data_IF_101862212528
#
_entry.id   IF_101862212528
#
_cell.length_a   1.000
_cell.length_b   1.000
_cell.length_c   1.000
_cell.angle_alpha   90.00
_cell.angle_beta   90.00
_cell.angle_gamma   90.00
#
_symmetry.space_group_name_H-M   'P 1'
#
loop_
_entity.id
_entity.type
_entity.pdbx_description
1 polymer ?
#
# COMPACT_ATOMS: atom_id res chain seq x y z
N UNK A 1 54.52 -20.46 -3.35
CA UNK A 1 53.44 -21.02 -2.95
C UNK A 1 51.88 -19.51 -3.19
N UNK A 2 51.18 -20.80 -3.78
CA UNK A 2 49.75 -19.64 -4.16
C UNK A 2 49.30 -19.77 -3.41
N UNK A 3 48.21 -18.10 -3.64
CA UNK A 3 47.43 -17.55 -3.12
C UNK A 3 46.47 -18.25 -3.38
N UNK A 4 45.63 -18.73 -2.10
CA UNK A 4 44.29 -19.05 -1.80
C UNK A 4 43.31 -17.39 -2.27
N UNK A 5 42.67 -18.11 -3.31
CA UNK A 5 41.72 -17.02 -3.59
C UNK A 5 40.39 -17.55 -3.11
N UNK A 6 39.87 -16.70 -2.12
CA UNK A 6 38.69 -17.34 -1.61
C UNK A 6 37.26 -16.90 -2.78
N UNK A 7 36.91 -17.86 -3.30
CA UNK A 7 35.58 -17.97 -4.15
C UNK A 7 34.38 -18.06 -3.50
N UNK A 8 33.20 -17.76 -3.53
CA UNK A 8 32.29 -18.01 -3.10
C UNK A 8 31.68 -17.51 -1.77
N UNK A 9 31.36 -15.90 -1.71
CA UNK A 9 30.39 -15.55 -0.71
C UNK A 9 29.37 -14.81 -1.87
N UNK A 10 28.24 -15.60 -2.47
CA UNK A 10 27.11 -15.39 -3.41
C UNK A 10 26.54 -14.57 -1.93
N UNK A 11 26.54 -13.41 -2.08
CA UNK A 11 25.92 -12.10 -1.46
C UNK A 11 24.46 -12.69 -2.01
N UNK A 12 23.55 -13.32 -0.68
CA UNK A 12 21.80 -13.92 -1.03
C UNK A 12 21.21 -12.62 -1.08
N UNK A 13 21.68 -11.79 -1.12
CA UNK A 13 20.86 -10.18 -1.58
C UNK A 13 21.34 -9.41 -2.32
N UNK A 14 22.34 -9.64 -3.29
CA UNK A 14 22.74 -9.26 -4.48
C UNK A 14 21.39 -9.66 -5.94
N UNK A 15 20.88 -8.28 -6.15
CA UNK A 15 19.99 -8.39 -6.96
C UNK A 15 20.51 -9.63 -8.27
N UNK A 16 18.80 -10.43 -8.51
CA UNK A 16 19.41 -11.19 -9.71
C UNK A 16 19.06 -10.74 -11.05
N UNK A 17 18.99 -9.41 -11.01
CA UNK A 17 18.87 -8.44 -12.14
C UNK A 17 19.33 -7.50 -11.90
N UNK A 18 20.36 -6.76 -13.00
CA UNK A 18 20.50 -5.50 -12.99
C UNK A 18 19.18 -4.46 -13.27
N UNK A 19 19.04 -3.07 -12.38
CA UNK A 19 18.35 -2.18 -12.76
C UNK A 19 18.12 -1.85 -14.06
N UNK A 20 16.59 -1.97 -14.87
CA UNK A 20 16.76 -1.38 -16.00
C UNK A 20 17.79 0.22 -16.40
N UNK A 21 18.52 -0.01 -17.34
CA UNK A 21 19.54 0.84 -17.36
C UNK A 21 18.51 2.87 -17.50
N UNK A 22 18.95 3.54 -16.73
CA UNK A 22 18.73 4.28 -16.77
C UNK A 22 19.45 5.42 -17.45
N UNK A 23 18.82 5.12 -19.13
CA UNK A 23 19.46 5.91 -20.68
C UNK A 23 18.09 6.65 -20.95
N UNK A 24 18.78 7.83 -20.81
CA UNK A 24 18.09 9.14 -20.77
C UNK A 24 16.51 9.09 -21.91
N UNK A 25 15.56 10.05 -20.97
CA UNK A 25 14.54 10.48 -21.88
C UNK A 25 13.33 9.98 -22.65
N UNK A 26 13.98 9.09 -23.73
CA UNK A 26 12.85 8.17 -25.27
C UNK A 26 13.60 7.24 -25.09
N UNK A 27 13.10 5.89 -24.19
CA UNK A 27 13.14 4.57 -24.97
C UNK A 27 12.60 3.83 -24.26
N UNK A 28 10.94 3.17 -24.50
CA UNK A 28 10.35 1.93 -23.72
C UNK A 28 11.34 1.18 -23.55
N UNK A 29 11.26 0.39 -22.27
CA UNK A 29 11.93 -0.90 -21.75
C UNK A 29 11.74 -1.70 -22.76
N UNK A 30 12.05 -2.51 -23.96
CA UNK A 30 11.63 -3.70 -24.77
C UNK A 30 11.55 -4.82 -23.44
N UNK A 31 10.45 -5.92 -23.52
CA UNK A 31 10.44 -7.17 -22.68
C UNK A 31 11.51 -7.97 -22.96
N UNK A 32 12.40 -8.06 -22.49
CA UNK A 32 13.49 -9.18 -23.25
C UNK A 32 12.60 -10.46 -23.48
N UNK A 33 12.93 -11.24 -24.55
CA UNK A 33 12.20 -12.50 -24.68
C UNK A 33 12.74 -13.25 -23.55
N UNK A 34 12.07 -14.40 -22.68
CA UNK A 34 12.36 -15.05 -21.73
C UNK A 34 13.40 -16.23 -22.62
N UNK A 35 14.33 -16.44 -22.10
CA UNK A 35 15.47 -17.40 -22.20
C UNK A 35 14.98 -18.76 -21.25
N UNK A 36 14.34 -19.56 -22.23
CA UNK A 36 13.63 -20.69 -21.71
C UNK A 36 14.36 -21.52 -20.17
N UNK A 37 13.75 -21.70 -19.15
CA UNK A 37 13.79 -22.46 -18.52
C UNK A 37 14.70 -23.62 -18.47
N UNK A 38 15.64 -23.94 -17.47
CA UNK A 38 16.96 -25.15 -17.28
C UNK A 38 15.71 -26.19 -17.31
N UNK A 39 16.11 -27.47 -18.45
CA UNK A 39 15.40 -28.67 -18.49
C UNK A 39 15.30 -29.29 -16.75
N UNK A 40 14.01 -29.35 -16.40
CA UNK A 40 13.37 -30.05 -15.23
C UNK A 40 13.33 -31.00 -14.98
N UNK A 41 13.77 -32.17 -14.76
CA UNK A 41 14.19 -33.63 -14.76
C UNK A 41 12.92 -34.10 -14.19
N UNK A 42 12.08 -34.70 -15.29
CA UNK A 42 10.15 -35.64 -15.08
C UNK A 42 10.38 -36.45 -14.17
N UNK A 43 11.04 -36.88 -13.29
CA UNK A 43 10.82 -38.02 -12.39
C UNK A 43 10.32 -37.76 -11.14
N UNK A 44 10.23 -36.38 -10.65
CA UNK A 44 9.84 -35.34 -9.16
C UNK A 44 8.19 -35.56 -9.01
N UNK A 45 7.36 -35.57 -10.29
CA UNK A 45 5.93 -35.06 -10.03
C UNK A 45 4.69 -35.78 -9.95
N UNK A 46 5.00 -37.49 -9.21
CA UNK A 46 3.87 -38.15 -9.17
C UNK A 46 3.33 -38.64 -7.65
N UNK A 47 3.65 -37.80 -6.74
CA UNK A 47 3.25 -37.49 -4.91
C UNK A 47 2.27 -36.89 -4.51
N UNK A 48 1.74 -35.74 -5.03
CA UNK A 48 1.08 -34.96 -3.79
C UNK A 48 -0.40 -34.75 -4.32
N UNK A 49 -1.09 -35.63 -5.51
CA UNK A 49 -2.19 -35.11 -5.55
C UNK A 49 -3.18 -36.80 -5.12
N UNK A 50 -2.86 -37.08 -3.70
CA UNK A 50 -4.23 -37.63 -2.98
C UNK A 50 -4.54 -37.15 -1.91
N UNK A 51 -5.27 -35.70 -1.64
CA UNK A 51 -5.80 -35.28 -0.69
C UNK A 51 -6.10 -33.78 -1.08
N UNK A 52 -7.27 -33.44 -0.92
CA UNK A 52 -8.53 -33.50 -0.41
C UNK A 52 -9.69 -33.36 -1.34
N UNK A 53 -10.68 -34.56 -1.24
CA UNK A 53 -12.29 -33.94 -1.91
C UNK A 53 -12.71 -34.18 -0.89
N UNK A 54 -13.79 -33.59 0.35
CA UNK A 54 -15.07 -33.68 0.84
C UNK A 54 -15.98 -32.89 1.04
N UNK A 55 -16.89 -32.66 -0.29
CA UNK A 55 -18.22 -31.80 -0.05
C UNK A 55 -19.16 -32.43 1.16
N UNK A 56 -19.67 -30.80 1.90
CA UNK A 56 -20.33 -31.55 2.68
C UNK A 56 -21.89 -30.23 2.81
N UNK A 57 -22.77 -30.28 2.24
CA UNK A 57 -23.87 -29.52 1.44
C UNK A 57 -25.24 -29.60 2.40
N UNK A 58 -26.26 -28.85 2.61
CA UNK A 58 -27.72 -28.96 2.94
C UNK A 58 -27.70 -28.03 4.32
N UNK A 59 -29.16 -27.56 4.63
CA UNK A 59 -30.18 -26.47 4.22
C UNK A 59 -30.11 -25.57 4.89
N UNK A 60 -31.60 -24.86 4.31
CA UNK A 60 -31.96 -23.45 3.92
C UNK A 60 -32.70 -23.85 5.45
N UNK A 61 -33.55 -22.06 5.84
CA UNK A 61 -34.96 -21.56 6.12
C UNK A 61 -35.33 -20.94 7.09
N UNK A 62 -35.95 -19.89 7.50
CA UNK A 62 -36.53 -18.90 6.53
C UNK A 62 -36.73 -17.60 7.22
N UNK A 63 -37.53 -16.87 6.15
CA UNK A 63 -37.61 -15.03 6.37
C UNK A 63 -38.36 -14.96 7.58
N UNK A 64 -37.97 -13.92 8.24
CA UNK A 64 -39.26 -13.11 9.09
C UNK A 64 -38.77 -11.39 8.59
N UNK A 65 -40.32 -11.06 8.43
CA UNK A 65 -39.94 -9.25 8.08
C UNK A 65 -40.29 -8.55 9.55
N UNK A 66 -40.01 -7.22 9.13
CA UNK A 66 -40.40 -6.74 10.42
C UNK A 66 -39.70 -4.58 10.16
N UNK A 67 -41.11 -4.20 9.91
CA UNK A 67 -40.68 -2.61 9.81
C UNK A 67 -40.24 -1.32 10.58
N UNK A 68 -39.56 -0.50 9.64
CA UNK A 68 -39.10 0.55 10.08
C UNK A 68 -39.93 1.79 10.86
N UNK A 69 -39.02 2.91 11.37
CA UNK A 69 -39.83 3.44 11.95
C UNK A 69 -38.96 4.87 11.60
N UNK A 70 -39.19 5.72 11.00
CA UNK A 70 -38.42 7.17 10.86
C UNK A 70 -38.03 7.91 11.83
N UNK A 71 -37.06 8.31 12.31
CA UNK A 71 -36.97 9.59 13.31
C UNK A 71 -36.15 10.44 12.12
N UNK A 72 -36.84 12.00 13.01
CA UNK A 72 -36.45 13.11 12.18
C UNK A 72 -34.65 14.12 12.68
N UNK A 73 -33.81 14.64 11.41
CA UNK A 73 -32.92 15.34 11.52
C UNK A 73 -32.79 16.43 12.71
N UNK A 74 -32.15 16.99 13.80
CA UNK A 74 -32.36 17.87 14.66
C UNK A 74 -30.62 18.31 14.55
N UNK A 75 -30.87 19.56 14.07
CA UNK A 75 -29.87 20.83 13.92
C UNK A 75 -29.42 20.86 15.70
N UNK A 76 -27.90 21.31 15.59
CA UNK A 76 -27.25 22.01 16.76
C UNK A 76 -25.93 21.90 17.03
N UNK A 77 -25.14 23.17 16.97
CA UNK A 77 -24.08 23.85 16.67
C UNK A 77 -23.34 23.88 18.09
N UNK A 78 -21.89 24.27 17.08
CA UNK A 78 -20.99 25.24 17.99
C UNK A 78 -19.66 24.13 18.93
N UNK A 79 -18.73 24.94 18.62
CA UNK A 79 -17.58 25.69 19.54
C UNK A 79 -16.21 24.54 20.12
N UNK A 80 -15.38 24.58 19.28
CA UNK A 80 -13.90 24.83 20.14
C UNK A 80 -13.84 23.93 21.36
N UNK A 81 -12.58 23.22 21.99
CA UNK A 81 -11.92 22.86 23.31
C UNK A 81 -10.43 22.19 22.66
N UNK A 82 -9.21 22.90 22.74
CA UNK A 82 -8.07 22.82 22.85
C UNK A 82 -7.63 21.81 23.68
N UNK A 83 -6.94 20.63 23.81
CA UNK A 83 -6.05 20.02 24.94
C UNK A 83 -5.12 19.16 23.94
N UNK A 84 -3.88 19.43 24.70
CA UNK A 84 -2.81 18.76 24.32
C UNK A 84 -2.75 17.11 24.83
N UNK A 85 -2.47 16.11 24.33
CA UNK A 85 -1.98 14.90 24.90
C UNK A 85 -0.78 14.13 24.55
N UNK A 86 -0.23 13.93 25.74
CA UNK A 86 0.58 12.74 25.94
C UNK A 86 0.75 11.82 26.01
N UNK A 87 1.36 10.85 25.08
CA UNK A 87 1.08 9.37 24.95
C UNK A 87 1.88 8.33 25.33
N UNK A 88 1.18 7.40 25.86
CA UNK A 88 1.89 6.15 26.35
C UNK A 88 1.27 4.67 25.79
N UNK A 89 2.29 3.37 25.21
CA UNK A 89 2.25 2.59 24.68
C UNK A 89 0.80 1.40 25.47
N UNK A 90 0.04 1.19 24.60
CA UNK A 90 -0.52 -0.14 25.02
C UNK A 90 -0.28 -1.47 25.34
N UNK A 91 -0.38 -2.31 26.26
CA UNK A 91 0.26 -3.70 26.44
C UNK A 91 -1.60 -3.95 26.64
N UNK A 92 -1.46 -5.63 26.02
CA UNK A 92 -1.91 -6.93 26.43
C UNK A 92 -3.09 -7.10 27.51
N UNK A 93 -4.32 -7.54 26.61
CA UNK A 93 -5.39 -8.30 27.64
C UNK A 93 -5.47 -9.70 26.88
N UNK A 94 -5.63 -10.87 27.92
CA UNK A 94 -5.97 -11.84 27.13
C UNK A 94 -7.04 -12.04 28.14
N UNK A 95 -8.22 -12.48 27.92
CA UNK A 95 -9.25 -13.32 28.28
C UNK A 95 -10.11 -14.74 27.62
N UNK A 96 -9.58 -15.56 28.30
CA UNK A 96 -10.39 -17.28 27.83
C UNK A 96 -11.79 -16.82 28.72
N UNK A 97 -12.03 -18.14 27.90
CA UNK A 97 -13.64 -18.45 28.63
C UNK A 97 -12.88 -20.59 28.66
N UNK A 98 -13.41 -20.99 29.61
CA UNK A 98 -12.63 -21.61 30.27
C UNK A 98 -13.10 -23.53 29.94
N UNK A 99 -12.50 -24.24 30.33
CA UNK A 99 -12.69 -25.49 31.45
C UNK A 99 -11.97 -26.75 31.69
N UNK A 100 -11.50 -26.89 33.12
CA UNK A 100 -10.86 -27.52 34.14
C UNK A 100 -9.39 -28.08 34.34
N UNK A 101 -9.03 -27.78 34.85
CA UNK A 101 -8.51 -28.62 36.31
C UNK A 101 -6.86 -29.48 35.89
N UNK A 102 -5.86 -28.77 36.52
CA UNK A 102 -5.11 -29.87 37.58
C UNK A 102 -4.27 -28.64 38.71
N UNK A 103 -4.63 -29.23 39.91
CA UNK A 103 -3.76 -28.72 41.10
C UNK A 103 -2.38 -28.37 41.03
N UNK A 104 -1.58 -28.07 41.53
CA UNK A 104 -0.81 -27.77 42.72
C UNK A 104 0.59 -26.72 42.85
N UNK A 105 -0.04 -25.51 44.17
CA UNK A 105 1.24 -25.09 45.28
C UNK A 105 2.78 -25.19 44.78
N UNK A 106 3.22 -24.16 45.08
CA UNK A 106 3.60 -22.84 45.84
C UNK A 106 4.10 -21.42 45.62
N UNK A 107 4.28 -21.21 46.99
CA UNK A 107 4.11 -19.37 46.74
C UNK A 107 5.30 -18.33 46.79
N UNK A 108 5.24 -17.02 46.80
CA UNK A 108 5.68 -16.06 47.37
C UNK A 108 6.31 -15.28 45.62
N UNK A 109 7.06 -14.35 45.78
CA UNK A 109 6.58 -12.84 46.92
C UNK A 109 6.58 -11.50 45.73
N UNK A 110 5.48 -10.26 46.30
CA UNK A 110 5.65 -9.21 46.35
C UNK A 110 5.27 -8.18 45.21
N UNK A 111 3.95 -7.71 45.49
CA UNK A 111 3.62 -6.51 45.14
C UNK A 111 4.14 -5.51 45.31
N UNK A 112 4.20 -4.48 44.08
CA UNK A 112 4.05 -2.70 44.19
C UNK A 112 2.62 -2.73 43.76
N UNK A 113 1.89 -2.04 44.32
CA UNK A 113 0.25 -1.49 43.44
C UNK A 113 0.79 -0.98 42.45
N UNK A 114 -0.03 -0.82 41.94
CA UNK A 114 -0.42 0.21 41.07
C UNK A 114 -1.88 0.46 40.86
N UNK A 115 -2.81 1.73 41.09
CA UNK A 115 -3.87 2.06 40.92
C UNK A 115 -4.91 1.43 40.15
N UNK A 116 -6.09 0.93 40.24
CA UNK A 116 -6.96 0.41 39.01
C UNK A 116 -7.81 1.56 38.92
N UNK A 117 -7.32 2.36 37.92
CA UNK A 117 -8.38 3.08 37.13
C UNK A 117 -9.23 2.89 35.93
N UNK A 118 -10.57 2.73 36.01
CA UNK A 118 -11.35 2.02 35.05
C UNK A 118 -11.14 2.93 33.65
N UNK A 119 -10.82 2.85 32.39
CA UNK A 119 -11.04 2.60 31.17
C UNK A 119 -12.63 3.32 30.85
N UNK A 120 -13.16 4.50 30.62
CA UNK A 120 -14.16 5.06 29.88
C UNK A 120 -13.71 4.96 27.94
N UNK A 121 -14.30 4.09 27.58
CA UNK A 121 -14.22 3.91 26.28
C UNK A 121 -14.66 4.88 26.04
N UNK A 122 -14.13 6.13 25.29
CA UNK A 122 -14.48 7.18 24.68
C UNK A 122 -14.52 6.75 23.18
N UNK A 123 -16.28 6.50 23.03
CA UNK A 123 -16.87 5.90 21.97
C UNK A 123 -17.48 6.63 20.87
N UNK A 124 -16.13 8.00 20.27
CA UNK A 124 -16.05 9.14 19.03
C UNK A 124 -15.05 8.59 17.99
N UNK A 125 -14.76 7.72 16.86
CA UNK A 125 -14.61 8.24 15.99
C UNK A 125 -14.89 7.20 14.79
N UNK A 126 -16.28 6.50 14.84
CA UNK A 126 -16.52 5.58 13.59
C UNK A 126 -17.26 6.59 12.28
N UNK A 127 -16.11 6.90 11.83
CA UNK A 127 -16.61 7.40 10.78
C UNK A 127 -16.19 6.48 9.31
N UNK A 128 -17.10 5.92 9.19
CA UNK A 128 -17.17 4.87 8.23
C UNK A 128 -18.59 4.28 7.15
N UNK A 129 -18.60 4.78 5.72
CA UNK A 129 -19.79 4.51 5.13
C UNK A 129 -19.78 3.04 4.25
N UNK A 130 -21.20 2.55 4.46
CA UNK A 130 -21.28 1.19 3.05
C UNK A 130 -21.92 1.66 2.18
N UNK A 131 -21.13 2.03 0.83
CA UNK A 131 -21.35 1.86 -0.38
C UNK A 131 -21.96 0.37 -0.96
N UNK A 132 -22.87 0.14 -1.44
CA UNK A 132 -22.37 -1.21 -2.27
C UNK A 132 -21.61 -2.18 -1.64
N UNK A 133 -21.67 -2.27 -0.37
CA UNK A 133 -21.41 -3.17 0.06
C UNK A 133 -19.77 -3.03 0.38
N UNK A 134 -19.57 -2.05 0.22
CA UNK A 134 -17.71 -1.63 0.13
C UNK A 134 -18.20 -0.81 1.06
N UNK A 135 -16.82 -0.77 2.46
CA UNK A 135 -16.72 -0.20 3.64
C UNK A 135 -15.10 1.04 2.89
N UNK A 136 -16.28 2.40 3.05
CA UNK A 136 -15.13 3.32 2.98
C UNK A 136 -14.90 4.16 4.03
N UNK A 137 -13.99 5.19 4.39
CA UNK A 137 -13.48 6.10 5.37
C UNK A 137 -13.74 7.39 5.28
N UNK A 138 -14.49 7.59 6.19
CA UNK A 138 -15.21 9.09 5.70
C UNK A 138 -14.00 9.81 7.21
N UNK A 139 -13.44 11.38 6.37
CA UNK A 139 -13.07 12.00 7.28
C UNK A 139 -13.08 12.72 6.54
N UNK A 140 -13.21 14.24 7.61
CA UNK A 140 -13.36 15.59 7.14
C UNK A 140 -11.91 15.92 6.65
N UNK A 141 -10.77 15.55 6.60
CA UNK A 141 -9.96 15.55 5.51
C UNK A 141 -9.19 14.24 4.65
N UNK A 142 -10.45 12.94 4.73
CA UNK A 142 -9.58 12.18 3.45
C UNK A 142 -9.77 12.38 2.33
N UNK A 143 -9.42 12.29 1.62
CA UNK A 143 -9.65 12.68 -0.05
C UNK A 143 -9.64 11.11 -0.90
N UNK A 144 -9.31 9.96 0.05
CA UNK A 144 -9.35 8.72 -0.30
C UNK A 144 -10.09 8.38 -1.39
N UNK A 145 -9.70 8.14 -2.37
CA UNK A 145 -11.28 7.56 -3.51
C UNK A 145 -11.44 6.35 -3.32
N UNK A 146 -10.89 5.10 -2.77
CA UNK A 146 -11.09 3.41 -2.46
C UNK A 146 -11.62 2.98 -1.35
N UNK A 147 -12.30 2.10 -1.12
CA UNK A 147 -12.76 0.87 0.01
C UNK A 147 -11.49 0.91 1.11
N UNK A 148 -11.94 0.37 2.40
CA UNK A 148 -10.92 0.02 3.20
C UNK A 148 -11.67 -1.19 4.01
N UNK A 149 -11.58 -2.51 3.01
CA UNK A 149 -12.42 -3.81 3.54
C UNK A 149 -11.52 -4.44 3.07
N UNK A 150 -11.53 -5.71 3.49
CA UNK A 150 -10.84 -7.03 2.84
C UNK A 150 -10.59 -7.08 1.45
N UNK A 151 -11.84 -6.65 0.56
CA UNK A 151 -11.44 -6.27 -0.52
C UNK A 151 -10.60 -5.39 -1.38
N UNK A 152 -10.18 -4.45 -0.53
CA UNK A 152 -9.34 -3.50 -0.78
C UNK A 152 -7.77 -3.68 -0.64
N UNK A 153 -7.79 -5.05 0.96
CA UNK A 153 -6.33 -5.12 1.55
C UNK A 153 -6.03 -6.34 0.29
N UNK A 154 -6.61 -6.94 -0.58
CA UNK A 154 -6.07 -7.71 -1.56
C UNK A 154 -6.34 -7.22 -2.70
N UNK A 155 -6.49 -5.97 -3.20
CA UNK A 155 -6.86 -5.38 -4.39
C UNK A 155 -4.47 -4.21 -3.96
N UNK A 156 -4.55 -4.56 -2.60
CA UNK A 156 -3.05 -3.59 -2.63
C UNK A 156 -1.93 -4.36 -2.67
N UNK A 157 -2.41 -5.48 -2.42
CA UNK A 157 -1.41 -6.75 -2.19
C UNK A 157 -1.07 -6.98 -3.64
N UNK A 158 -2.26 -7.16 -4.63
CA UNK A 158 -1.87 -7.07 -6.09
C UNK A 158 -0.97 -6.42 -7.00
N UNK A 159 -1.38 -4.89 -6.17
CA UNK A 159 -0.72 -3.76 -7.08
C UNK A 159 0.74 -3.97 -6.16
N UNK A 160 1.16 -4.19 -4.99
CA UNK A 160 2.16 -3.92 -4.63
C UNK A 160 3.13 -5.64 -5.22
N UNK A 161 2.66 -6.59 -5.37
CA UNK A 161 3.57 -7.69 -5.78
C UNK A 161 3.55 -7.43 -7.47
N UNK A 162 2.83 -6.72 -8.14
CA UNK A 162 2.69 -6.08 -9.52
C UNK A 162 3.97 -5.08 -9.21
N UNK A 163 4.27 -4.76 -8.62
CA UNK A 163 5.03 -3.12 -8.68
C UNK A 163 6.97 -3.78 -8.61
N UNK A 164 6.50 -4.76 -7.49
CA UNK A 164 7.87 -5.43 -6.96
C UNK A 164 8.41 -6.54 -7.87
N UNK A 165 7.53 -6.96 -9.29
CA UNK A 165 7.86 -7.67 -10.03
C UNK A 165 8.29 -6.75 -11.26
N UNK A 166 7.75 -5.70 -11.44
CA UNK A 166 7.97 -4.45 -12.41
C UNK A 166 9.38 -4.21 -12.33
N UNK A 167 9.77 -3.88 -10.93
CA UNK A 167 11.18 -3.00 -10.56
C UNK A 167 11.99 -4.23 -10.27
N UNK A 168 12.09 -5.93 -9.96
CA UNK A 168 12.38 -6.53 -9.63
C UNK A 168 13.31 -6.60 -8.17
N UNK A 169 12.49 -5.67 -7.20
CA UNK A 169 12.76 -5.50 -5.84
C UNK A 169 11.45 -4.47 -4.92
N UNK A 170 12.62 -3.79 -4.03
CA UNK A 170 11.13 -3.43 -3.10
C UNK A 170 11.53 -1.82 -3.27
N UNK A 171 12.34 -1.27 -3.84
CA UNK A 171 12.97 -0.35 -3.61
C UNK A 171 14.05 0.31 -4.57
N UNK A 172 14.22 1.39 -5.33
CA UNK A 172 15.35 1.99 -6.42
C UNK A 172 16.46 2.86 -5.68
N UNK A 173 16.04 3.40 -4.84
CA UNK A 173 16.77 4.19 -3.75
C UNK A 173 18.34 3.65 -3.77
N UNK A 174 19.32 4.29 -3.69
CA UNK A 174 20.72 3.83 -3.11
C UNK A 174 20.74 3.16 -1.19
N UNK A 175 19.70 2.98 -0.87
CA UNK A 175 19.77 2.53 0.60
C UNK A 175 20.14 0.66 1.43
N UNK A 176 20.63 0.23 0.11
CA UNK A 176 20.94 -0.97 0.88
C UNK A 176 21.70 -1.43 1.60
N UNK A 177 22.90 -0.65 1.90
CA UNK A 177 23.84 -0.57 2.95
C UNK A 177 23.55 0.07 4.10
N UNK A 178 22.47 1.38 3.90
CA UNK A 178 22.08 1.66 5.10
C UNK A 178 21.18 0.43 5.63
N UNK A 179 20.53 0.51 5.06
CA UNK A 179 19.43 -0.62 5.61
C UNK A 179 20.21 -1.72 6.39
N UNK A 180 21.01 -2.19 5.78
CA UNK A 180 21.93 -3.76 6.04
C UNK A 180 22.71 -3.58 7.40
N UNK A 181 23.24 -1.99 7.41
CA UNK A 181 24.02 -1.77 9.14
C UNK A 181 22.16 -1.52 10.10
N UNK A 182 21.44 -1.25 9.40
CA UNK A 182 20.43 -1.23 10.53
C UNK A 182 19.51 0.41 10.47
N UNK A 183 18.85 0.90 9.71
CA UNK A 183 18.28 2.05 9.36
C UNK A 183 17.16 2.39 10.13
N UNK A 184 16.34 3.43 10.16
CA UNK A 184 14.84 3.34 10.91
C UNK A 184 14.27 4.23 9.30
N UNK A 185 13.02 3.17 8.74
CA UNK A 185 12.37 3.37 7.84
C UNK A 185 11.26 3.86 8.25
N UNK A 186 10.35 4.57 7.30
CA UNK A 186 9.04 4.88 7.14
C UNK A 186 8.51 4.79 6.54
N UNK A 187 7.62 4.11 6.40
CA UNK A 187 6.40 4.09 5.02
C UNK A 187 5.35 4.70 5.45
N UNK A 188 5.29 5.55 4.27
CA UNK A 188 3.90 6.88 4.21
C UNK A 188 2.48 6.23 3.05
N UNK A 189 1.35 5.93 3.74
CA UNK A 189 0.83 5.14 3.35
C UNK A 189 0.97 3.47 3.09
N UNK A 190 0.99 3.31 4.02
CA UNK A 190 1.52 1.61 4.28
C UNK A 190 0.35 1.03 3.81
N UNK A 191 -1.11 1.03 4.00
CA UNK A 191 -2.26 0.17 3.82
C UNK A 191 -2.06 -1.30 4.61
N UNK A 192 -2.36 -2.11 3.90
CA UNK A 192 -1.90 -3.52 4.48
C UNK A 192 0.00 -3.81 5.02
N UNK A 193 0.62 -3.46 4.76
CA UNK A 193 1.61 -3.01 5.52
C UNK A 193 2.44 -4.24 4.54
N UNK A 194 2.06 -4.48 3.25
CA UNK A 194 3.10 -5.83 2.53
C UNK A 194 4.17 -5.27 2.30
N UNK A 195 4.75 -4.25 1.69
CA UNK A 195 6.16 -3.61 1.24
C UNK A 195 6.88 -3.37 2.99
N UNK A 196 6.44 -2.95 4.30
CA UNK A 196 6.90 -3.02 5.28
C UNK A 196 7.22 -4.04 5.74
N UNK A 197 6.41 -5.17 5.30
CA UNK A 197 6.61 -6.16 6.64
C UNK A 197 7.98 -7.41 5.50
N UNK A 198 7.72 -6.99 4.07
CA UNK A 198 8.91 -7.51 3.20
C UNK A 198 9.94 -6.96 3.54
N UNK A 199 10.45 -5.80 3.29
CA UNK A 199 11.89 -4.99 4.22
C UNK A 199 12.31 -5.30 5.27
N UNK A 200 10.94 -4.97 6.25
CA UNK A 200 11.55 -5.91 7.49
C UNK A 200 11.88 -7.46 7.65
N UNK A 201 11.34 -8.26 7.12
CA UNK A 201 12.10 -9.27 6.66
C UNK A 201 13.60 -9.67 6.14
N UNK A 202 13.44 -8.71 5.00
CA UNK A 202 14.47 -8.83 4.23
C UNK A 202 15.95 -8.10 5.28
N UNK A 203 15.90 -6.99 5.55
CA UNK A 203 16.50 -6.22 6.83
C UNK A 203 16.51 -6.23 8.26
N UNK A 204 16.38 -7.59 9.03
CA UNK A 204 16.20 -7.72 10.20
C UNK A 204 16.97 -6.56 11.70
N UNK A 205 17.95 -6.16 11.00
CA UNK A 205 18.74 -4.70 11.56
C UNK A 205 18.02 -3.73 11.17
N UNK A 206 17.13 -3.65 10.83
CA UNK A 206 16.04 -2.18 10.42
C UNK A 206 15.10 -2.16 10.78
N UNK A 207 14.87 -0.92 11.72
CA UNK A 207 13.56 -0.57 12.10
C UNK A 207 12.59 -0.14 11.13
N UNK A 208 11.38 -0.75 10.78
CA UNK A 208 10.76 -0.29 10.03
C UNK A 208 9.47 0.37 10.57
N UNK A 209 8.35 1.44 10.16
CA UNK A 209 7.93 1.99 10.88
C UNK A 209 6.92 1.96 9.70
N UNK A 210 5.22 1.30 9.60
CA UNK A 210 4.50 2.46 8.53
C UNK A 210 3.12 2.93 8.99
N UNK A 211 2.78 4.11 8.61
CA UNK A 211 1.84 4.57 9.12
C UNK A 211 1.17 4.80 8.06
N UNK A 212 -0.41 4.83 8.48
CA UNK A 212 -1.76 4.82 7.46
C UNK A 212 -2.71 5.81 8.12
N UNK A 213 -3.69 6.00 7.73
CA UNK A 213 -4.60 6.69 8.14
C UNK A 213 -5.49 5.55 8.54
N UNK A 214 -6.17 4.52 7.23
CA UNK A 214 -7.02 3.41 7.63
C UNK A 214 -6.20 2.12 8.64
N UNK A 215 -6.60 1.45 8.92
CA UNK A 215 -5.87 0.66 10.22
C UNK A 215 -5.89 -0.32 9.87
N UNK A 216 -5.46 -0.51 7.99
CA UNK A 216 -5.78 -2.10 7.27
C UNK A 216 -4.95 -3.02 7.67
N UNK A 217 -3.32 -2.61 8.06
CA UNK A 217 -2.58 -2.94 8.33
C UNK A 217 -2.62 -4.29 9.74
N UNK A 218 -1.70 -5.80 9.93
CA UNK A 218 -1.93 -6.50 10.85
C UNK A 218 -1.66 -6.03 12.06
N UNK A 219 -2.15 -6.53 13.38
CA UNK A 219 -2.35 -5.75 14.22
C UNK A 219 -1.42 -7.01 15.37
N UNK A 220 -1.70 -8.47 14.95
CA UNK A 220 -0.73 -9.38 15.52
C UNK A 220 0.10 -9.91 15.06
N UNK A 221 -0.03 -10.39 13.88
CA UNK A 221 1.41 -10.83 12.61
C UNK A 221 1.91 -10.51 12.10
N UNK A 222 3.16 -10.09 12.10
CA UNK A 222 3.83 -9.07 12.05
C UNK A 222 5.63 -9.12 12.14
N UNK A 223 6.91 -9.15 11.64
CA UNK A 223 7.91 -9.36 12.26
C UNK A 223 8.27 -8.06 13.20
N UNK A 224 9.39 -8.42 14.34
CA UNK A 224 9.30 -7.62 15.74
C UNK A 224 9.92 -6.48 15.25
N UNK A 225 10.60 -6.19 14.17
CA UNK A 225 11.29 -4.92 13.85
C UNK A 225 10.61 -4.18 12.81
N UNK A 226 9.22 -4.60 12.55
CA UNK A 226 8.12 -3.77 12.41
C UNK A 226 6.61 -3.49 12.96
N UNK A 227 6.53 -2.24 13.15
CA UNK A 227 5.39 -1.17 13.85
C UNK A 227 4.64 -0.56 12.92
N UNK A 228 3.16 -0.73 13.35
CA UNK A 228 2.28 0.05 11.99
C UNK A 228 1.37 1.31 13.49
N UNK A 229 1.51 2.27 12.57
CA UNK A 229 0.70 3.48 13.45
C UNK A 229 -0.49 4.06 12.72
N UNK A 230 -1.59 4.26 12.86
CA UNK A 230 -3.10 5.06 12.58
C UNK A 230 -2.68 6.45 12.63
N UNK A 231 -2.09 6.92 11.54
CA UNK A 231 -1.76 8.51 11.50
C UNK A 231 -2.06 8.97 10.03
N UNK A 232 -2.48 10.30 9.86
CA UNK A 232 -2.67 11.03 8.74
C UNK A 232 -1.76 11.85 8.53
N UNK A 233 -1.08 11.71 7.22
CA UNK A 233 -0.13 12.69 6.72
C UNK A 233 -0.80 13.68 6.59
N UNK A 234 -1.42 14.27 6.39
CA UNK A 234 -1.86 15.40 6.16
C UNK A 234 -1.97 16.61 7.62
N UNK A 235 -1.37 15.47 8.59
CA UNK A 235 -1.27 16.34 9.94
C UNK A 235 0.13 16.10 10.75
N UNK A 236 0.72 17.05 11.48
CA UNK A 236 1.88 17.09 11.78
C UNK A 236 2.35 15.57 12.46
N UNK A 237 3.14 14.49 11.83
CA UNK A 237 3.18 13.16 12.48
C UNK A 237 3.96 13.31 13.74
N UNK A 238 3.33 12.17 14.40
CA UNK A 238 3.96 12.27 15.91
C UNK A 238 5.93 11.36 16.14
N UNK A 239 6.29 12.01 15.26
CA UNK A 239 7.59 11.78 15.13
C UNK A 239 8.81 13.12 15.73
N UNK A 240 9.62 12.97 15.94
CA UNK A 240 10.92 13.71 16.50
C UNK A 240 11.61 14.60 14.92
N UNK A 241 11.99 15.44 14.59
CA UNK A 241 12.41 16.21 13.74
C UNK A 241 13.73 15.12 13.42
N UNK A 242 14.26 14.77 12.07
CA UNK A 242 15.58 13.73 11.88
C UNK A 242 15.44 12.69 12.28
N UNK A 243 14.19 11.95 12.33
CA UNK A 243 14.18 10.75 12.97
C UNK A 243 14.51 9.35 12.31
N UNK A 244 13.91 9.82 10.87
CA UNK A 244 14.37 8.36 9.77
C UNK A 244 15.07 9.03 8.82
N UNK A 245 16.34 7.91 8.52
CA UNK A 245 17.14 7.38 7.65
C UNK A 245 16.58 7.08 6.32
N UNK A 246 15.19 6.70 6.01
CA UNK A 246 14.64 6.14 4.63
C UNK A 246 13.52 6.76 4.95
N UNK A 247 12.66 7.15 4.17
CA UNK A 247 11.50 6.95 3.57
C UNK A 247 11.03 6.57 2.67
N UNK A 248 9.76 6.21 2.45
CA UNK A 248 9.32 5.39 1.36
C UNK A 248 7.39 5.78 1.51
N UNK A 249 7.31 6.19 0.18
CA UNK A 249 5.71 7.10 -0.21
C UNK A 249 5.63 6.19 -1.42
N UNK A 250 4.34 4.97 -1.19
CA UNK A 250 3.80 5.37 -2.83
C UNK A 250 1.86 5.30 -2.85
N UNK A 251 1.71 5.43 -4.22
CA UNK A 251 -0.02 5.98 -4.50
C UNK A 251 -0.79 6.62 -3.69
N UNK A 252 0.18 7.54 -3.27
CA UNK A 252 -0.37 8.50 -2.28
C UNK A 252 -1.73 9.95 -3.11
N UNK A 253 -1.35 9.58 -4.95
CA UNK A 253 -2.01 10.34 -5.52
C UNK A 253 -3.78 10.88 -5.47
N UNK A 254 -4.35 9.55 -4.99
CA UNK A 254 -5.28 9.17 -5.10
C UNK A 254 -6.13 9.75 -3.64
N UNK A 255 -4.91 10.17 -2.39
CA UNK A 255 -5.41 11.02 -1.20
C UNK A 255 -4.97 11.94 -1.13
N UNK A 256 -4.43 12.64 -1.49
CA UNK A 256 -3.59 13.74 -1.74
C UNK A 256 -4.21 15.34 -2.47
N UNK A 257 -5.07 16.29 -2.35
CA UNK A 257 -4.95 17.01 -3.26
C UNK A 257 -3.37 18.11 -3.67
N UNK A 258 -3.88 18.97 -4.90
CA UNK A 258 -3.31 19.49 -5.20
C UNK A 258 -2.31 20.37 -3.99
N UNK A 259 -3.06 20.95 -3.64
CA UNK A 259 -2.55 22.27 -2.22
C UNK A 259 -1.97 21.47 -1.47
N UNK A 260 -2.43 20.41 -0.85
CA UNK A 260 -2.25 19.65 0.01
C UNK A 260 -0.38 19.09 -0.24
N UNK A 261 0.06 18.70 -1.57
CA UNK A 261 1.13 18.12 -1.60
C UNK A 261 2.53 18.86 -0.77
N UNK A 262 2.32 20.58 -0.35
CA UNK A 262 3.64 21.44 0.00
C UNK A 262 4.18 20.60 1.71
N UNK A 263 3.05 20.47 2.15
CA UNK A 263 2.39 20.71 3.27
C UNK A 263 3.27 19.09 3.66
N UNK A 264 2.59 17.87 3.26
CA UNK A 264 3.41 16.85 2.86
C UNK A 264 4.80 16.70 2.91
N UNK A 265 5.30 16.96 1.48
CA UNK A 265 6.62 17.18 1.57
C UNK A 265 7.50 17.69 2.60
N UNK A 266 6.60 19.06 3.02
CA UNK A 266 7.78 19.85 4.64
C UNK A 266 7.65 18.57 5.60
N UNK A 267 6.58 17.91 5.72
CA UNK A 267 6.58 17.26 6.71
C UNK A 267 7.52 15.61 6.62
N UNK A 268 7.58 15.40 5.43
CA UNK A 268 8.20 14.41 5.38
C UNK A 268 9.92 14.53 5.51
N UNK A 269 10.07 15.95 4.54
CA UNK A 269 11.42 16.50 4.97
C UNK A 269 11.82 16.99 6.54
N UNK A 270 10.76 17.39 7.74
CA UNK A 270 11.09 17.66 8.62
C UNK A 270 11.59 15.87 9.83
N UNK A 271 10.82 15.23 8.89
CA UNK A 271 11.42 13.62 9.77
C UNK A 271 12.16 12.91 9.24
N UNK A 272 13.03 13.42 7.89
CA UNK A 272 14.29 12.72 7.69
C UNK A 272 15.56 13.02 8.16
N UNK A 273 16.25 12.55 8.22
CA UNK A 273 17.41 13.13 8.68
C UNK A 273 18.28 14.05 7.29
N UNK A 274 19.03 14.64 7.83
CA UNK A 274 20.32 15.09 6.80
C UNK A 274 21.38 13.82 6.31
N UNK A 275 21.42 13.82 5.13
CA UNK A 275 21.81 12.83 4.34
C UNK A 275 20.78 11.38 4.14
N UNK A 276 19.62 11.35 4.48
CA UNK A 276 18.41 10.51 4.73
C UNK A 276 18.52 10.41 3.51
N UNK A 277 17.76 9.12 2.80
CA UNK A 277 16.80 9.44 1.60
C UNK A 277 15.19 9.50 1.55
N UNK A 278 14.45 9.64 0.43
CA UNK A 278 12.82 9.38 0.32
C UNK A 278 12.78 8.90 -1.14
N UNK A 279 11.90 8.09 -1.19
CA UNK A 279 11.63 7.67 -2.35
C UNK A 279 9.64 7.35 -2.56
N UNK A 280 9.86 7.88 -3.56
CA UNK A 280 8.19 8.48 -4.09
C UNK A 280 7.99 7.75 -5.09
N UNK A 281 6.79 6.84 -5.41
CA UNK A 281 6.06 6.17 -6.17
C UNK A 281 4.82 6.69 -6.62
N UNK A 282 4.79 7.17 -7.75
CA UNK A 282 2.97 7.34 -8.14
C UNK A 282 2.86 7.08 -9.67
N UNK A 283 1.47 6.68 -9.72
CA UNK A 283 0.98 6.54 -10.91
C UNK A 283 0.74 7.39 -12.29
N UNK A 284 0.84 7.01 -13.29
CA UNK A 284 0.40 8.37 -13.99
C UNK A 284 -0.80 7.81 -14.77
N UNK A 285 -2.00 8.26 -13.96
CA UNK A 285 -3.20 7.73 -14.56
C UNK A 285 -3.49 7.91 -16.06
N UNK A 286 -2.59 8.01 -17.03
CA UNK A 286 -2.69 8.29 -18.46
C UNK A 286 -3.03 6.99 -18.61
N UNK A 287 -3.87 6.30 -19.15
CA UNK A 287 -3.45 4.74 -19.87
C UNK A 287 -3.05 4.99 -21.56
N UNK A 288 -1.86 4.08 -21.96
CA UNK A 288 -1.42 4.54 -23.07
C UNK A 288 -2.27 3.30 -23.85
N UNK A 289 -2.56 3.61 -25.18
CA UNK A 289 -2.74 2.65 -26.40
C UNK A 289 -4.35 2.17 -25.49
N UNK A 290 -4.97 2.95 -25.29
CA UNK A 290 -6.61 2.13 -24.49
C UNK A 290 -7.63 1.62 -25.80
N UNK A 291 -8.22 0.88 -25.81
CA UNK A 291 -9.48 0.50 -26.51
C UNK A 291 -10.58 1.78 -26.40
N UNK A 292 -11.67 1.85 -27.04
CA UNK A 292 -12.42 2.94 -27.05
C UNK A 292 -13.08 2.40 -25.43
N UNK A 293 -13.52 1.95 -24.79
CA UNK A 293 -13.87 1.57 -23.82
C UNK A 293 -12.83 1.99 -22.91
N UNK A 294 -11.57 1.29 -22.89
CA UNK A 294 -10.53 1.57 -21.76
C UNK A 294 -10.22 3.66 -21.57
N UNK A 295 -10.27 3.58 -22.98
CA UNK A 295 -10.30 5.56 -23.28
C UNK A 295 -10.94 6.09 -22.27
N UNK A 296 -12.41 5.78 -22.34
CA UNK A 296 -13.74 6.41 -21.81
C UNK A 296 -13.58 6.20 -19.98
N UNK A 297 -13.12 4.72 -19.85
CA UNK A 297 -13.20 4.79 -18.20
C UNK A 297 -11.86 5.65 -18.07
N UNK A 298 -10.55 5.52 -18.52
CA UNK A 298 -9.67 6.20 -18.15
C UNK A 298 -10.26 7.90 -18.25
N UNK A 299 -11.03 8.49 -18.97
CA UNK A 299 -11.23 10.04 -19.09
C UNK A 299 -12.31 10.55 -17.61
N UNK A 300 -13.22 8.97 -17.18
CA UNK A 300 -13.80 9.30 -16.42
C UNK A 300 -13.28 9.25 -14.80
N UNK A 301 -12.03 8.46 -14.52
CA UNK A 301 -11.58 8.55 -13.64
C UNK A 301 -10.33 9.89 -13.61
N UNK A 302 -10.33 10.15 -14.73
CA UNK A 302 -9.36 11.82 -14.58
C UNK A 302 -10.21 12.36 -14.30
N UNK A 303 -11.47 13.11 -14.66
CA UNK A 303 -12.59 13.44 -14.65
C UNK A 303 -13.10 13.22 -12.98
N UNK A 304 -12.94 12.29 -12.45
CA UNK A 304 -13.49 11.98 -10.82
C UNK A 304 -12.27 12.42 -10.17
N UNK A 305 -11.04 12.44 -10.58
CA UNK A 305 -9.64 13.09 -9.36
C UNK A 305 -9.72 14.42 -9.68
N UNK A 306 -10.14 15.23 -11.03
CA UNK A 306 -9.75 16.53 -11.14
C UNK A 306 -11.22 16.98 -10.16
N UNK A 307 -12.35 16.26 -10.33
CA UNK A 307 -13.61 16.91 -9.18
C UNK A 307 -13.21 17.08 -7.80
N UNK A 308 -12.44 15.96 -7.34
CA UNK A 308 -11.71 16.12 -5.96
C UNK A 308 -10.72 16.76 -5.95
N UNK A 309 -9.69 17.82 -6.77
CA UNK A 309 -8.71 18.59 -6.92
C UNK A 309 -7.53 18.08 -6.75
N UNK A 310 -7.31 16.53 -7.20
CA UNK A 310 -6.57 15.57 -6.98
C UNK A 310 -5.59 15.90 -8.49
N UNK A 311 -4.45 15.80 -8.16
CA UNK A 311 -3.78 15.72 -9.81
C UNK A 311 -2.87 14.10 -10.02
N UNK A 312 -3.92 13.53 -11.73
CA UNK A 312 -3.87 12.51 -12.03
C UNK A 312 -2.52 12.14 -12.85
N UNK A 313 -1.81 13.41 -12.93
CA UNK A 313 -0.12 13.00 -13.60
C UNK A 313 0.81 13.76 -13.34
N UNK A 314 0.60 13.56 -11.37
CA UNK A 314 1.76 14.08 -10.32
C UNK A 314 2.72 13.01 -10.51
N UNK A 315 2.58 11.97 -11.24
CA UNK A 315 3.95 10.96 -11.28
C UNK A 315 4.95 11.80 -12.28
N UNK A 316 4.25 12.22 -13.04
CA UNK A 316 5.27 13.08 -14.40
C UNK A 316 6.14 14.21 -13.46
N UNK A 317 6.05 14.69 -12.52
CA UNK A 317 6.38 16.04 -11.85
C UNK A 317 6.86 15.39 -10.25
N UNK A 318 7.49 14.40 -10.24
CA UNK A 318 7.68 13.70 -8.85
C UNK A 318 9.39 14.50 -8.66
N UNK A 319 10.12 14.64 -9.76
CA UNK A 319 11.65 15.26 -9.65
C UNK A 319 11.55 16.85 -9.44
N UNK A 320 10.45 17.37 -10.14
CA UNK A 320 10.26 18.84 -9.94
C UNK A 320 9.98 19.45 -9.13
N UNK A 321 8.93 18.44 -8.13
CA UNK A 321 8.40 19.14 -7.16
C UNK A 321 9.62 18.93 -6.02
N UNK A 322 10.37 17.59 -5.81
CA UNK A 322 11.60 17.44 -4.97
C UNK A 322 12.50 18.62 -5.09
N UNK A 323 13.16 18.92 -6.34
CA UNK A 323 13.91 20.19 -6.68
C UNK A 323 13.48 21.44 -6.06
N UNK A 324 12.13 21.84 -6.51
CA UNK A 324 11.44 22.87 -6.10
C UNK A 324 11.62 23.21 -4.52
N UNK A 325 11.61 22.25 -3.55
CA UNK A 325 11.85 22.25 -2.05
C UNK A 325 13.21 22.70 -1.74
N UNK A 326 14.47 23.06 -2.69
CA UNK A 326 15.90 23.52 -2.55
C UNK A 326 16.19 22.49 -1.25
N UNK A 327 16.05 21.45 -0.28
CA UNK A 327 16.47 20.47 0.43
C UNK A 327 17.22 19.02 0.42
N UNK A 328 16.68 19.03 -0.98
CA UNK A 328 17.16 17.89 -1.55
C UNK A 328 18.35 17.61 -2.60
N UNK A 329 19.23 16.91 -2.78
CA UNK A 329 20.11 16.40 -3.64
C UNK A 329 20.43 14.99 -4.26
N UNK A 330 20.96 14.88 -5.49
CA UNK A 330 21.08 13.35 -6.10
C UNK A 330 19.91 12.51 -6.45
N UNK A 331 18.95 14.10 -6.90
CA UNK A 331 17.58 13.61 -7.18
C UNK A 331 17.65 12.88 -8.78
N UNK A 332 16.79 11.84 -8.78
CA UNK A 332 16.75 10.70 -9.70
C UNK A 332 15.40 10.51 -9.96
N UNK A 333 14.74 10.12 -11.15
CA UNK A 333 13.64 10.00 -11.42
C UNK A 333 13.51 8.82 -12.71
N UNK A 334 12.87 7.88 -12.99
CA UNK A 334 12.78 7.11 -13.91
C UNK A 334 10.68 6.76 -14.31
N UNK A 335 10.09 6.16 -14.52
CA UNK A 335 9.31 5.44 -14.99
C UNK A 335 10.10 3.72 -15.53
N UNK A 336 8.74 3.18 -15.08
CA UNK A 336 8.03 2.09 -15.84
C UNK A 336 7.01 1.60 -16.45
N UNK A 337 7.23 1.12 -17.71
CA UNK A 337 5.59 0.83 -18.26
C UNK A 337 5.26 -0.68 -17.65
N UNK A 338 4.20 -0.54 -17.36
CA UNK A 338 2.66 -1.45 -16.83
C UNK A 338 2.25 -1.95 -17.77
N UNK A 339 2.03 -2.80 -18.65
CA UNK A 339 1.54 -3.54 -19.96
C UNK A 339 0.35 -4.36 -19.46
N UNK A 340 -0.99 -4.39 -19.47
CA UNK A 340 -1.71 -4.99 -18.93
C UNK A 340 -2.50 -6.19 -20.18
N UNK A 341 -2.74 -7.33 -19.67
CA UNK A 341 -2.82 -8.53 -20.41
C UNK A 341 -1.77 -9.50 -20.42
N UNK A 342 -2.34 -10.84 -21.50
CA UNK A 342 -1.46 -11.79 -21.53
C UNK A 342 -0.51 -11.58 -22.91
N UNK A 343 -0.54 -10.36 -23.44
CA UNK A 343 0.27 -10.02 -24.37
C UNK A 343 1.64 -9.99 -24.19
N UNK A 344 1.34 -9.24 -22.56
CA UNK A 344 3.19 -9.20 -22.24
C UNK A 344 3.44 -10.53 -21.22
N UNK A 345 3.14 -11.39 -20.92
CA UNK A 345 3.51 -12.47 -20.12
C UNK A 345 3.21 -12.49 -19.12
N UNK A 346 3.86 -12.51 -17.65
CA UNK A 346 3.65 -12.48 -16.33
C UNK A 346 3.71 -11.07 -15.83
N UNK A 347 4.18 -10.25 -15.89
CA UNK A 347 3.58 -8.48 -15.90
C UNK A 347 2.61 -8.25 -16.50
N UNK A 348 2.13 -8.91 -17.43
CA UNK A 348 0.90 -8.43 -17.84
C UNK A 348 -0.29 -9.21 -17.42
N UNK A 349 -0.36 -10.34 -16.99
CA UNK A 349 -1.10 -10.81 -16.31
C UNK A 349 -1.40 -10.44 -14.75
N UNK A 350 -0.03 -9.89 -14.35
CA UNK A 350 0.19 -9.31 -12.93
C UNK A 350 -0.91 -7.91 -12.78
N UNK A 351 -0.35 -7.01 -13.59
CA UNK A 351 -0.98 -5.59 -14.03
C UNK A 351 -2.62 -6.00 -14.64
N UNK A 352 -2.53 -6.85 -15.41
CA UNK A 352 -4.39 -7.20 -15.74
C UNK A 352 -5.64 -7.42 -14.36
N UNK A 353 -4.57 -7.86 -13.84
CA UNK A 353 -5.03 -8.75 -12.09
C UNK A 353 -5.65 -7.28 -11.23
N UNK A 354 -4.23 -6.57 -11.46
CA UNK A 354 -4.32 -5.11 -10.40
C UNK A 354 -5.41 -4.16 -10.86
N UNK A 355 -5.43 -3.90 -11.95
CA UNK A 355 -6.37 -3.07 -12.66
C UNK A 355 -7.97 -3.68 -12.69
N UNK A 356 -8.18 -4.83 -12.49
CA UNK A 356 -9.53 -5.69 -12.55
C UNK A 356 -9.76 -5.56 -11.29
N UNK A 357 -9.17 -5.58 -10.21
CA UNK A 357 -9.62 -5.29 -8.69
C UNK A 357 -9.72 -3.77 -8.25
N UNK A 358 -8.72 -2.73 -8.95
CA UNK A 358 -8.97 -1.17 -8.80
C UNK A 358 -10.13 -0.34 -9.46
N UNK A 359 -10.38 -1.00 -10.78
CA UNK A 359 -11.07 -0.54 -11.40
C UNK A 359 -12.80 -1.41 -10.59
N UNK A 360 -12.84 -1.95 -10.43
CA UNK A 360 -13.93 -3.04 -9.24
C UNK A 360 -14.26 -2.61 -8.45
N UNK A 361 -12.79 -1.56 -7.23
CA UNK A 361 -13.24 -1.02 -6.43
C UNK A 361 -13.62 0.59 -6.44
N UNK A 362 -13.10 1.13 -8.07
CA UNK A 362 -14.13 2.36 -8.20
C UNK A 362 -15.31 2.39 -8.72
N UNK A 363 -16.45 1.09 -8.77
CA UNK A 363 -17.21 1.01 -8.90
C UNK A 363 -18.46 1.84 -8.74
N UNK A 364 -18.48 2.41 -7.44
CA UNK A 364 -19.60 2.85 -6.88
C UNK A 364 -19.49 4.15 -7.57
N UNK A 365 -18.26 4.93 -7.47
CA UNK A 365 -17.91 6.50 -8.02
C UNK A 365 -17.94 6.64 -9.59
N UNK A 366 -17.91 5.73 -9.82
CA UNK A 366 -17.70 5.79 -11.60
C UNK A 366 -18.82 5.63 -11.85
N UNK A 367 -19.99 4.79 -11.64
CA UNK A 367 -21.39 4.60 -11.93
C UNK A 367 -21.92 6.17 -11.29
N UNK A 368 -21.95 6.35 -10.59
CA UNK A 368 -22.42 7.75 -9.98
C UNK A 368 -22.25 8.86 -10.93
N UNK A 369 -20.99 9.08 -11.48
CA UNK A 369 -20.22 10.00 -12.27
C UNK A 369 -20.55 9.78 -13.67
N UNK A 370 -21.16 8.65 -13.84
CA UNK A 370 -21.37 8.07 -15.62
C UNK A 370 -22.88 8.07 -15.83
N UNK A 371 -23.86 8.51 -14.81
CA UNK A 371 -25.03 8.21 -14.79
C UNK A 371 -25.35 6.47 -14.99
N UNK A 372 -24.82 5.27 -15.02
CA UNK A 372 -24.59 4.18 -14.92
C UNK A 372 -25.13 3.15 -14.31
N UNK A 373 -25.57 2.08 -14.31
CA UNK A 373 -25.83 0.87 -13.01
C UNK A 373 -24.55 0.12 -13.25
N UNK A 374 -24.64 -0.73 -12.02
CA UNK A 374 -23.20 -1.61 -11.93
C UNK A 374 -23.07 -2.61 -13.41
N UNK A 375 -24.41 -3.31 -13.77
CA UNK A 375 -24.62 -4.27 -14.52
C UNK A 375 -23.63 -3.68 -16.19
N UNK A 376 -24.40 -2.76 -16.50
CA UNK A 376 -23.96 -1.86 -17.54
C UNK A 376 -22.32 -1.42 -17.32
N UNK A 377 -21.92 -0.83 -16.39
CA UNK A 377 -20.67 -0.97 -15.42
C UNK A 377 -19.47 -2.29 -15.47
N UNK A 378 -20.14 -2.70 -15.44
CA UNK A 378 -19.41 -4.16 -15.28
C UNK A 378 -19.41 -4.28 -16.82
N UNK A 379 -20.52 -4.74 -17.15
CA UNK A 379 -19.83 -5.43 -19.27
C UNK A 379 -19.13 -4.14 -20.21
N UNK A 380 -19.44 -3.16 -19.45
CA UNK A 380 -18.07 -2.34 -20.39
C UNK A 380 -16.69 -2.60 -20.06
N UNK A 381 -16.65 -2.64 -18.27
CA UNK A 381 -15.20 -3.14 -17.71
C UNK A 381 -14.68 -4.38 -18.64
N UNK A 382 -15.51 -5.33 -18.62
CA UNK A 382 -15.17 -7.20 -19.09
C UNK A 382 -14.85 -6.41 -20.62
N UNK A 383 -15.16 -5.44 -21.54
CA UNK A 383 -14.53 -5.02 -22.66
C UNK A 383 -13.64 -4.43 -22.66
N UNK A 384 -13.21 -3.46 -21.93
CA UNK A 384 -11.18 -2.94 -21.30
C UNK A 384 -10.29 -4.07 -21.13
N UNK A 385 -10.66 -5.58 -20.21
CA UNK A 385 -9.79 -6.51 -20.46
C UNK A 385 -9.55 -7.28 -21.85
N UNK A 386 -10.48 -7.34 -22.72
CA UNK A 386 -9.79 -7.33 -23.82
C UNK A 386 -9.24 -6.46 -25.07
N UNK A 387 -9.58 -5.14 -24.72
CA UNK A 387 -8.99 -4.35 -25.25
C UNK A 387 -7.23 -4.24 -25.05
N UNK A 388 -7.32 -4.70 -23.67
CA UNK A 388 -5.95 -4.66 -23.18
C UNK A 388 -4.92 -5.44 -24.29
N UNK A 389 -5.62 -6.47 -24.43
CA UNK A 389 -4.72 -7.54 -25.07
C UNK A 389 -4.54 -7.16 -26.73
N UNK A 390 -5.44 -6.71 -27.48
CA UNK A 390 -5.92 -5.96 -28.71
C UNK A 390 -4.92 -4.66 -28.82
N UNK A 391 -4.71 -3.68 -28.09
CA UNK A 391 -4.53 -2.96 -28.06
C UNK A 391 -2.91 -2.55 -27.59
N UNK A 392 -2.88 -3.91 -27.07
CA UNK A 392 -1.22 -3.59 -26.21
C UNK A 392 -1.24 -2.45 -25.25
N UNK A 393 -2.51 -2.52 -24.43
CA UNK A 393 -2.68 -1.24 -23.36
C UNK A 393 -1.40 -1.40 -22.46
N UNK A 394 -0.40 -0.16 -21.90
CA UNK A 394 -0.43 -0.50 -20.56
C UNK A 394 -0.01 1.32 -19.89
N UNK A 395 -0.23 1.14 -18.76
CA UNK A 395 0.39 2.54 -18.07
C UNK A 395 1.65 2.55 -17.59
N UNK A 396 1.80 4.14 -16.70
CA UNK A 396 3.08 4.26 -16.86
C UNK A 396 3.35 4.29 -15.14
N UNK A 397 4.73 3.67 -14.44
CA UNK A 397 4.67 4.41 -13.35
C UNK A 397 5.83 4.98 -12.62
N UNK A 398 5.33 5.99 -11.79
CA UNK A 398 6.70 7.03 -12.12
C UNK A 398 7.48 6.89 -10.25
N UNK A 399 9.17 6.69 -10.17
CA UNK A 399 9.50 6.77 -8.97
C UNK A 399 10.77 7.97 -9.17
N UNK A 400 10.70 8.57 -7.94
CA UNK A 400 12.21 9.17 -7.99
C UNK A 400 12.53 9.17 -6.25
N UNK A 401 13.78 9.10 -6.28
CA UNK A 401 14.53 9.17 -5.05
C UNK A 401 15.58 10.18 -4.92
N UNK A 402 15.51 10.87 -3.81
CA UNK A 402 16.48 12.03 -3.66
C UNK A 402 17.08 11.79 -2.09
N UNK A 403 17.89 12.66 -1.54
CA UNK A 403 18.68 12.85 -0.54
C UNK A 403 18.64 13.76 -0.16
N UNK A 404 18.32 14.03 1.17
CA UNK A 404 18.50 15.46 1.90
C UNK A 404 19.54 15.59 2.17
N UNK A 405 20.16 17.07 1.95
CA UNK A 405 20.95 17.85 2.25
C UNK A 405 21.70 17.39 3.14
N UNK A 406 22.97 17.26 3.62
CA UNK A 406 23.98 17.04 4.87
C UNK A 406 23.72 18.73 4.94
N UNK A 407 23.21 19.13 6.14
CA UNK A 407 23.62 20.63 6.85
C UNK A 407 25.00 20.81 7.02
#
# INVERSE_FOLDING_TARGET
MKEIHDSNSQDPFKRQYPLPSITNEHDRIKPRKQSSPAAVDPTRRKQLRKFFFRNNTTPSSPLIEGDIPHVQLATSSCSTFQSQRYIHPLTTTSSFHSIDHYSDNDPCSTSIDTPRHTIQDDERDYNYATIQNRIYRIASNSGYLLPCDDEEVDRLHLQHFMIRFAIQGNYLAPVHDLLRKGGRVLDVGCGPGAWSMEIAGEYPKSVITGIDMAPLFPRDIKPTNCAFYQSNILNKLPFEDSSFDYIFMRFMNQAISIEQWDGVLSELNRVLKPGGWIEWVEADVEIHRPGPNTKEFNQKLIELMQQRHQDPFIGRNLKEKLKEMDQFIHISSMFVSCPGGQWAGKLGQLTIQSWKAYYKALGPLLCDLWDINEKEYMEKLKQCWREADEYKTFENIHFCYAQKKSS
#
